data_IF_450644556389
#
_entry.id   IF_450644556389
#
_cell.length_a   1.000
_cell.length_b   1.000
_cell.length_c   1.000
_cell.angle_alpha   90.00
_cell.angle_beta   90.00
_cell.angle_gamma   90.00
#
_symmetry.space_group_name_H-M   'P 1'
#
loop_
_entity.id
_entity.type
_entity.pdbx_description
1 polymer ?
#
# COMPACT_ATOMS: atom_id res chain seq x y z
N UNK A 1 -0.33 12.19 -11.32
CA UNK A 1 0.26 12.45 -9.75
C UNK A 1 1.29 11.28 -9.50
N UNK A 2 0.66 10.23 -9.91
CA UNK A 2 1.84 8.75 -9.29
C UNK A 2 2.96 8.65 -9.91
N UNK A 3 2.59 9.28 -11.84
CA UNK A 3 3.89 8.75 -12.24
C UNK A 3 4.73 10.08 -11.92
N UNK A 4 4.80 11.15 -11.77
CA UNK A 4 5.47 12.08 -11.10
C UNK A 4 6.44 11.88 -10.10
N UNK A 5 5.70 10.88 -9.37
CA UNK A 5 6.54 10.32 -7.53
C UNK A 5 7.57 9.44 -8.41
N UNK A 6 7.66 8.77 -9.19
CA UNK A 6 8.02 7.81 -9.00
C UNK A 6 9.11 7.53 -11.13
N UNK A 7 8.74 7.99 -11.73
CA UNK A 7 9.34 8.43 -12.90
C UNK A 7 10.82 8.69 -12.63
N UNK A 8 11.14 9.51 -11.63
CA UNK A 8 12.30 9.87 -11.38
C UNK A 8 12.74 9.43 -10.19
N UNK A 9 14.81 9.71 -10.51
CA UNK A 9 14.97 9.22 -8.92
C UNK A 9 15.02 10.25 -7.91
N UNK A 10 14.53 10.10 -6.68
CA UNK A 10 14.31 10.77 -5.19
C UNK A 10 15.93 10.44 -4.39
N UNK A 11 16.89 11.42 -4.51
CA UNK A 11 18.07 10.91 -3.81
C UNK A 11 17.68 11.60 -2.66
N UNK A 12 16.89 12.71 -2.39
CA UNK A 12 16.85 13.24 -1.28
C UNK A 12 15.31 14.15 -0.59
N UNK A 13 14.84 13.38 0.56
CA UNK A 13 13.53 13.48 1.37
C UNK A 13 12.99 15.05 1.22
N UNK A 14 11.87 15.34 0.04
CA UNK A 14 11.48 16.99 -0.01
C UNK A 14 11.15 17.27 0.64
N UNK A 15 11.12 16.89 2.30
CA UNK A 15 10.43 17.47 3.78
C UNK A 15 11.87 17.89 4.52
N UNK A 16 13.13 17.81 3.94
CA UNK A 16 14.46 18.56 4.33
C UNK A 16 14.12 19.68 4.83
N UNK A 17 14.67 20.15 5.68
CA UNK A 17 14.79 21.61 6.27
C UNK A 17 15.94 22.28 6.21
N UNK A 18 17.08 21.77 5.22
CA UNK A 18 18.15 22.01 5.51
C UNK A 18 18.51 22.82 3.94
N UNK A 19 18.90 24.30 3.58
CA UNK A 19 18.33 25.14 2.49
C UNK A 19 19.10 23.93 1.42
N UNK A 20 20.56 23.58 1.86
CA UNK A 20 21.13 23.07 0.66
C UNK A 20 20.72 21.92 -0.06
N UNK A 21 19.68 20.90 0.61
CA UNK A 21 19.72 19.82 0.21
C UNK A 21 18.26 20.29 -0.54
N UNK A 22 17.39 21.26 -0.28
CA UNK A 22 16.71 21.49 -1.14
C UNK A 22 16.94 22.05 -2.79
N UNK A 23 18.11 22.95 -2.54
CA UNK A 23 19.00 23.47 -3.69
C UNK A 23 19.72 22.45 -5.07
N UNK A 24 19.95 21.20 -3.87
CA UNK A 24 20.55 19.65 -4.79
C UNK A 24 19.35 19.26 -5.02
N UNK A 25 18.36 19.04 -4.41
CA UNK A 25 16.86 18.38 -4.72
C UNK A 25 16.72 19.19 -5.97
N UNK A 26 16.53 20.19 -6.43
CA UNK A 26 16.26 20.91 -7.38
C UNK A 26 16.63 21.01 -8.38
N UNK A 27 18.37 20.80 -8.31
CA UNK A 27 19.64 20.85 -9.34
C UNK A 27 19.25 19.15 -10.15
N UNK A 28 19.13 18.01 -9.19
CA UNK A 28 19.42 16.99 -9.03
C UNK A 28 17.80 16.43 -10.29
N UNK A 29 16.88 17.46 -9.81
CA UNK A 29 15.47 17.30 -10.35
C UNK A 29 15.19 17.78 -11.96
N UNK A 30 16.40 18.95 -11.99
CA UNK A 30 16.37 19.75 -13.44
C UNK A 30 17.46 18.68 -14.56
N UNK A 31 18.23 17.90 -14.15
CA UNK A 31 19.20 17.58 -14.68
C UNK A 31 18.57 15.68 -14.64
N UNK A 32 17.65 15.68 -14.42
CA UNK A 32 16.79 14.01 -14.82
C UNK A 32 15.61 14.63 -15.75
N UNK A 33 15.56 15.78 -16.66
CA UNK A 33 14.92 16.07 -17.41
C UNK A 33 14.13 15.24 -18.73
N UNK A 34 15.52 14.10 -19.01
CA UNK A 34 15.20 12.87 -19.69
C UNK A 34 14.83 11.80 -18.90
N UNK A 35 15.11 11.69 -17.39
CA UNK A 35 14.58 10.34 -16.71
C UNK A 35 13.18 10.11 -16.79
N UNK A 36 13.24 8.96 -17.54
CA UNK A 36 11.78 8.42 -17.51
C UNK A 36 11.57 7.11 -17.10
N UNK A 37 11.29 6.65 -15.63
CA UNK A 37 11.45 5.18 -14.87
C UNK A 37 10.75 4.11 -15.95
N UNK A 38 9.22 4.45 -16.19
CA UNK A 38 8.55 3.72 -16.78
C UNK A 38 8.59 3.56 -18.06
N UNK A 39 9.18 4.59 -18.69
CA UNK A 39 9.75 4.16 -20.20
C UNK A 39 11.03 3.26 -20.31
N UNK A 40 12.18 3.96 -19.20
CA UNK A 40 13.40 2.78 -18.85
C UNK A 40 12.93 1.28 -19.26
N UNK A 41 12.03 0.87 -18.17
CA UNK A 41 11.92 -0.30 -17.77
C UNK A 41 10.49 -0.64 -18.42
N UNK A 42 9.68 -0.34 -18.88
CA UNK A 42 8.85 -0.77 -20.21
C UNK A 42 7.55 -0.86 -18.89
N UNK A 43 7.34 -0.02 -18.00
CA UNK A 43 6.89 -0.30 -16.99
C UNK A 43 5.26 0.82 -16.91
N UNK A 44 4.12 0.57 -16.85
CA UNK A 44 2.79 1.33 -16.11
C UNK A 44 2.93 1.47 -14.94
N UNK A 45 3.07 2.52 -14.38
CA UNK A 45 2.97 2.49 -12.87
C UNK A 45 2.06 2.91 -12.23
N UNK A 46 1.17 2.17 -11.30
CA UNK A 46 0.00 2.01 -10.90
C UNK A 46 -0.01 1.87 -9.10
N UNK A 47 -1.04 2.77 -9.05
CA UNK A 47 -1.14 3.28 -7.42
C UNK A 47 -2.04 2.27 -6.54
N UNK A 48 -1.94 1.85 -5.11
CA UNK A 48 -3.25 1.57 -4.67
C UNK A 48 -2.48 1.37 -3.06
N UNK A 49 -3.17 0.77 -2.33
CA UNK A 49 -3.11 1.01 -0.98
C UNK A 49 -1.95 0.56 -0.60
N UNK A 50 -0.72 0.52 0.47
CA UNK A 50 0.05 -0.09 1.05
C UNK A 50 -0.14 -1.44 1.75
N UNK A 51 -1.39 -1.79 2.16
CA UNK A 51 -2.05 -3.35 2.51
C UNK A 51 -2.58 -3.22 1.47
N UNK A 52 -2.38 -5.02 1.53
CA UNK A 52 -2.72 -6.29 0.94
C UNK A 52 -2.86 -7.36 1.34
N UNK A 53 -3.80 -7.95 0.20
CA UNK A 53 -4.15 -9.53 0.70
C UNK A 53 -3.72 -9.84 -0.84
N UNK A 54 -2.78 -10.80 -0.77
CA UNK A 54 -1.88 -11.74 -2.05
C UNK A 54 -2.06 -13.21 -2.04
N UNK A 55 -2.04 -13.70 -3.06
CA UNK A 55 -1.57 -15.20 -3.24
C UNK A 55 -0.57 -15.20 -2.84
N UNK A 56 -0.02 -16.80 -2.66
CA UNK A 56 1.21 -17.23 -2.02
C UNK A 56 1.65 -16.91 -4.15
N UNK A 57 1.14 -17.50 -4.88
CA UNK A 57 2.00 -17.19 -6.22
C UNK A 57 2.39 -16.09 -6.67
N UNK A 58 1.74 -14.62 -6.17
CA UNK A 58 1.96 -13.83 -6.53
C UNK A 58 3.33 -13.02 -5.32
N UNK A 59 3.26 -13.26 -4.23
CA UNK A 59 4.54 -13.47 -3.34
C UNK A 59 5.68 -13.66 -4.01
N UNK A 60 5.56 -15.08 -4.85
CA UNK A 60 6.95 -15.73 -4.79
C UNK A 60 7.26 -14.67 -6.10
N UNK A 61 6.28 -14.38 -7.08
CA UNK A 61 6.31 -13.67 -8.02
C UNK A 61 6.87 -12.38 -7.49
N UNK A 62 7.18 -11.85 -6.68
CA UNK A 62 7.49 -10.42 -5.97
C UNK A 62 9.11 -10.79 -5.82
N UNK A 63 8.96 -12.18 -5.28
CA UNK A 63 10.40 -12.09 -4.85
C UNK A 63 11.37 -12.36 -5.62
N UNK A 64 10.52 -13.06 -7.01
CA UNK A 64 11.77 -12.96 -8.10
C UNK A 64 11.59 -11.97 -8.70
N UNK A 65 10.99 -11.06 -8.35
CA UNK A 65 11.45 -9.69 -9.51
C UNK A 65 12.02 -8.64 -8.34
N UNK A 66 12.48 -9.00 -7.28
CA UNK A 66 13.43 -8.36 -6.36
C UNK A 66 14.01 -7.24 -7.10
N UNK A 67 15.32 -7.68 -8.51
CA UNK A 67 16.13 -7.06 -8.50
C UNK A 67 15.13 -6.11 -9.55
N UNK A 68 14.04 -6.09 -9.77
CA UNK A 68 13.45 -5.05 -11.01
C UNK A 68 12.94 -4.06 -9.78
N UNK A 69 12.36 -4.48 -8.45
CA UNK A 69 11.56 -3.86 -7.79
C UNK A 69 13.01 -2.54 -7.39
N UNK A 70 14.06 -3.09 -6.71
CA UNK A 70 15.07 -2.34 -5.98
C UNK A 70 15.71 -1.24 -7.23
N UNK A 71 15.79 -1.94 -8.47
CA UNK A 71 16.41 -0.59 -9.58
C UNK A 71 15.41 0.44 -10.08
N UNK A 72 14.22 -0.18 -10.03
CA UNK A 72 13.17 1.18 -10.07
C UNK A 72 12.35 1.81 -9.33
N UNK A 73 12.71 1.39 -7.52
CA UNK A 73 11.72 2.10 -6.83
C UNK A 73 12.60 2.18 -5.75
N UNK A 74 14.05 2.00 -5.19
CA UNK A 74 14.96 2.58 -4.38
C UNK A 74 14.94 3.31 -4.08
N UNK A 75 15.47 4.63 -5.19
CA UNK A 75 15.33 6.07 -4.97
C UNK A 75 14.09 7.05 -5.78
N UNK A 76 12.55 5.56 -5.16
CA UNK A 76 11.30 6.54 -5.79
C UNK A 76 10.77 7.16 -4.47
N UNK A 77 9.59 7.80 -4.32
CA UNK A 77 9.01 8.32 -3.42
C UNK A 77 7.66 7.55 -3.06
N UNK A 78 7.10 7.06 -1.67
CA UNK A 78 6.05 6.04 -1.52
C UNK A 78 6.06 5.25 -2.64
N UNK A 79 7.23 4.15 -2.19
CA UNK A 79 7.27 3.03 -3.47
C UNK A 79 6.46 1.87 -2.82
N UNK A 80 6.20 1.76 -1.53
CA UNK A 80 5.21 1.07 -0.60
C UNK A 80 3.36 1.05 -1.65
N UNK A 81 3.34 2.27 -2.01
CA UNK A 81 2.07 2.28 -2.46
C UNK A 81 2.33 2.29 -3.99
N UNK A 82 3.27 1.64 -4.46
CA UNK A 82 3.02 1.86 -5.91
C UNK A 82 4.19 0.22 -6.76
N UNK A 83 5.00 -0.22 -5.67
CA UNK A 83 5.75 -1.32 -6.18
C UNK A 83 4.92 -2.09 -6.65
N UNK A 84 4.06 -3.26 -5.65
CA UNK A 84 3.69 -3.78 -5.54
C UNK A 84 2.32 -3.97 -7.28
N UNK A 85 1.62 -2.95 -7.16
CA UNK A 85 0.72 -2.51 -8.05
C UNK A 85 0.99 -2.08 -9.27
N UNK A 86 2.31 -1.89 -9.52
CA UNK A 86 2.47 -1.87 -11.10
C UNK A 86 3.20 -3.26 -11.38
N UNK A 87 3.81 -3.73 -10.26
CA UNK A 87 3.92 -5.67 -10.64
C UNK A 87 2.83 -6.39 -11.44
N UNK A 88 1.85 -6.43 -10.34
CA UNK A 88 0.51 -6.78 -10.83
C UNK A 88 0.35 -6.22 -11.95
N UNK A 89 -0.39 -5.06 -12.71
CA UNK A 89 -0.53 -4.36 -13.69
C UNK A 89 0.10 -4.79 -14.83
N UNK A 90 1.41 -4.77 -14.92
CA UNK A 90 2.70 -5.46 -15.79
C UNK A 90 2.92 -6.83 -15.96
N UNK A 91 2.02 -7.80 -15.42
CA UNK A 91 1.83 -9.35 -15.18
C UNK A 91 0.70 -9.69 -15.73
N UNK A 92 1.20 -11.08 -15.54
CA UNK A 92 -0.21 -11.92 -15.90
C UNK A 92 -1.20 -12.15 -14.71
N UNK A 93 -0.91 -11.41 -13.97
CA UNK A 93 -1.99 -11.11 -12.46
C UNK A 93 -2.59 -10.07 -12.84
N UNK A 94 -2.45 -9.06 -13.92
CA UNK A 94 -3.56 -8.00 -13.98
C UNK A 94 -5.07 -8.75 -14.03
N UNK A 95 -5.04 -9.90 -14.75
CA UNK A 95 -6.57 -10.56 -14.88
C UNK A 95 -7.46 -10.98 -13.60
N UNK A 96 -6.04 -11.25 -12.80
CA UNK A 96 -6.98 -11.69 -11.44
C UNK A 96 -7.11 -10.43 -10.40
N UNK A 97 -7.05 -9.50 -10.76
CA UNK A 97 -7.60 -8.07 -9.63
C UNK A 97 -9.06 -8.54 -9.60
N UNK A 98 -9.29 -7.82 -8.51
CA UNK A 98 -11.19 -8.10 -7.89
C UNK A 98 -11.73 -7.50 -8.57
N UNK A 99 -12.80 -7.81 -9.38
CA UNK A 99 -13.56 -6.98 -9.69
C UNK A 99 -14.14 -5.90 -9.57
N UNK A 100 -14.57 -5.26 -8.90
CA UNK A 100 -14.31 -4.34 -7.71
C UNK A 100 -13.77 -3.43 -7.47
N UNK A 101 -12.33 -3.37 -8.98
CA UNK A 101 -12.14 -2.41 -9.24
C UNK A 101 -11.82 -0.91 -8.59
N UNK A 102 -10.65 -1.03 -7.45
CA UNK A 102 -9.91 0.06 -7.71
C UNK A 102 -10.67 1.30 -6.88
N UNK A 103 -12.34 0.58 -6.82
CA UNK A 103 -12.95 1.04 -5.55
C UNK A 103 -12.37 1.60 -4.73
N UNK A 104 -12.25 2.52 -3.65
CA UNK A 104 -11.65 3.00 -2.55
C UNK A 104 -12.24 2.31 -1.03
N UNK A 105 -12.27 0.80 -1.42
CA UNK A 105 -12.95 0.22 -0.46
C UNK A 105 -11.87 -0.75 0.45
N UNK A 106 -11.17 -0.68 1.70
CA UNK A 106 -10.64 -1.54 1.73
C UNK A 106 -11.43 -3.52 2.08
N UNK A 107 -12.23 -3.47 1.71
CA UNK A 107 -12.87 -4.96 1.34
C UNK A 107 -12.14 -5.29 0.52
N UNK A 108 -11.93 -5.07 -0.71
CA UNK A 108 -11.22 -4.95 -1.91
C UNK A 108 -9.73 -6.02 -1.35
N UNK A 109 -9.31 -5.43 -0.39
CA UNK A 109 -8.16 -6.33 0.41
C UNK A 109 -8.25 -6.70 1.45
N UNK A 110 -9.70 -6.83 1.84
CA UNK A 110 -10.48 -8.14 2.96
C UNK A 110 -10.25 -7.01 4.32
N UNK A 111 -9.95 -6.32 4.35
CA UNK A 111 -9.99 -4.88 5.36
C UNK A 111 -10.94 -4.29 5.79
N UNK A 112 -11.43 -4.52 7.24
CA UNK A 112 -12.60 -4.13 8.04
C UNK A 112 -11.80 -2.80 8.58
N UNK A 113 -12.68 -1.46 7.94
CA UNK A 113 -12.06 -0.28 8.57
C UNK A 113 -13.12 0.62 8.48
N UNK A 114 -13.41 1.16 9.60
CA UNK A 114 -14.29 2.71 9.60
C UNK A 114 -13.49 3.90 9.65
N UNK A 115 -13.81 4.42 8.64
CA UNK A 115 -13.54 5.81 8.54
C UNK A 115 -14.50 6.83 8.42
N UNK A 116 -15.85 6.29 8.28
CA UNK A 116 -17.14 7.53 8.80
C UNK A 116 -17.58 7.53 10.25
N UNK A 117 -17.26 6.28 11.37
CA UNK A 117 -17.21 6.80 12.50
C UNK A 117 -15.71 7.12 13.42
N UNK A 118 -15.06 7.39 12.55
CA UNK A 118 -13.59 8.30 13.55
C UNK A 118 -12.43 7.87 12.05
N UNK A 119 -11.11 8.04 12.87
CA UNK A 119 -10.16 8.38 11.32
C UNK A 119 -8.98 7.38 12.03
N UNK A 120 -8.62 6.13 11.85
CA UNK A 120 -10.16 5.31 11.68
C UNK A 120 -10.48 5.15 13.17
N UNK A 121 -11.80 4.97 13.03
CA UNK A 121 -12.54 3.80 14.04
C UNK A 121 -12.04 3.28 14.90
N UNK A 122 -11.98 3.24 16.38
CA UNK A 122 -11.16 2.17 17.34
C UNK A 122 -12.62 1.60 17.87
N UNK A 123 -12.95 0.24 17.12
CA UNK A 123 -13.86 -0.94 17.47
C UNK A 123 -13.80 -0.92 18.99
N UNK A 124 -15.10 -0.98 19.44
CA UNK A 124 -15.46 -1.91 20.74
C UNK A 124 -16.12 -3.32 20.73
N UNK A 125 -16.25 -3.75 22.02
CA UNK A 125 -17.39 -4.81 22.36
C UNK A 125 -18.48 -4.63 21.42
N UNK A 126 -19.25 -3.42 21.29
CA UNK A 126 -20.68 -3.47 20.30
C UNK A 126 -20.75 -3.97 18.94
N UNK A 127 -19.24 -3.55 18.77
CA UNK A 127 -19.09 -3.92 17.45
C UNK A 127 -18.60 -5.20 16.87
N UNK A 128 -18.68 -6.25 17.57
CA UNK A 128 -18.42 -7.69 17.52
C UNK A 128 -19.27 -7.90 16.28
N UNK A 129 -20.44 -8.16 16.37
CA UNK A 129 -21.26 -8.76 15.85
C UNK A 129 -20.70 -8.25 14.35
N UNK A 130 -20.75 -7.17 14.12
CA UNK A 130 -20.55 -6.31 12.85
C UNK A 130 -19.11 -6.99 12.02
N UNK A 131 -18.16 -7.06 13.03
CA UNK A 131 -16.82 -7.57 12.88
C UNK A 131 -16.97 -8.83 11.89
N UNK A 132 -17.44 -9.65 12.48
CA UNK A 132 -17.86 -11.22 12.15
C UNK A 132 -18.70 -11.79 11.08
N UNK A 133 -19.99 -10.73 11.76
CA UNK A 133 -20.70 -10.73 10.17
C UNK A 133 -19.87 -10.01 8.82
N UNK A 134 -18.70 -9.54 8.89
CA UNK A 134 -17.86 -8.76 7.46
C UNK A 134 -17.67 -9.48 6.44
N UNK A 135 -16.75 -10.79 6.64
CA UNK A 135 -16.32 -11.82 5.89
C UNK A 135 -15.25 -10.82 5.60
N UNK A 136 -14.26 -10.32 6.11
CA UNK A 136 -13.07 -9.58 6.07
C UNK A 136 -11.89 -10.25 6.89
N UNK A 137 -10.97 -10.87 6.41
CA UNK A 137 -9.82 -11.62 7.20
C UNK A 137 -8.98 -10.68 7.97
N UNK A 138 -8.90 -9.71 7.51
CA UNK A 138 -8.38 -8.60 8.87
C UNK A 138 -9.52 -6.86 9.16
N UNK A 139 -9.62 -6.32 10.89
CA UNK A 139 -9.84 -5.52 10.90
C UNK A 139 -8.79 -4.42 11.76
N UNK A 140 -9.29 -3.09 11.75
CA UNK A 140 -8.80 -2.61 12.21
C UNK A 140 -9.72 -0.94 12.62
N UNK A 141 -9.15 0.37 13.95
CA UNK A 141 -8.20 -0.14 14.34
C UNK A 141 -9.30 -0.91 15.92
N UNK A 142 -8.29 -1.32 16.43
CA UNK A 142 -8.41 -1.91 18.23
C UNK A 142 -7.14 -1.22 18.74
N UNK A 143 -7.58 -0.69 19.85
CA UNK A 143 -7.18 -0.63 21.22
C UNK A 143 -7.42 -1.00 22.64
N UNK A 144 -6.27 -1.48 22.90
CA UNK A 144 -6.67 -2.08 24.11
C UNK A 144 -6.90 -0.51 25.38
N UNK A 145 -6.62 0.16 25.38
CA UNK A 145 -6.89 1.41 26.17
C UNK A 145 -7.99 1.86 26.34
N UNK A 146 -8.51 1.43 25.00
CA UNK A 146 -10.12 1.99 24.57
C UNK A 146 -11.09 1.07 24.82
N UNK A 147 -10.98 -0.53 24.61
CA UNK A 147 -11.56 -1.62 24.87
C UNK A 147 -10.83 -2.95 24.26
N UNK A 148 -10.88 -3.35 25.65
CA UNK A 148 -10.02 -4.79 25.80
C UNK A 148 -10.97 -6.29 25.56
N UNK A 149 -12.21 -6.03 25.61
CA UNK A 149 -12.84 -7.01 25.52
C UNK A 149 -13.16 -7.38 24.01
N UNK A 150 -13.36 -6.44 23.15
CA UNK A 150 -13.44 -6.71 21.91
C UNK A 150 -12.16 -7.22 21.31
N UNK A 151 -11.09 -7.18 21.73
CA UNK A 151 -9.49 -7.97 21.09
C UNK A 151 -9.36 -9.00 21.75
N UNK A 152 -9.56 -9.30 23.07
CA UNK A 152 -10.02 -10.72 23.57
C UNK A 152 -11.00 -11.58 22.98
N UNK A 153 -12.43 -10.98 22.93
CA UNK A 153 -13.49 -11.19 21.70
C UNK A 153 -13.39 -12.29 20.54
N UNK A 154 -12.61 -11.30 19.59
CA UNK A 154 -12.03 -11.48 18.32
C UNK A 154 -10.96 -12.66 18.59
N UNK A 155 -9.65 -12.57 19.44
CA UNK A 155 -8.77 -13.74 19.70
C UNK A 155 -9.62 -14.43 19.66
N UNK A 156 -10.82 -15.31 20.79
CA UNK A 156 -11.05 -16.35 21.11
C UNK A 156 -12.21 -17.08 19.88
N UNK A 157 -12.66 -15.92 18.56
CA UNK A 157 -13.31 -16.80 17.70
C UNK A 157 -12.66 -17.01 16.96
N UNK A 158 -11.37 -16.41 16.43
CA UNK A 158 -10.32 -17.04 15.29
C UNK A 158 -9.76 -17.93 15.98
N UNK A 159 -9.34 -18.30 17.24
CA UNK A 159 -8.71 -20.05 17.54
C UNK A 159 -9.23 -20.31 18.12
N UNK A 160 -10.99 -20.74 18.61
CA UNK A 160 -11.64 -21.88 18.70
C UNK A 160 -12.88 -21.81 18.07
N UNK A 161 -13.22 -21.41 16.89
CA UNK A 161 -14.26 -21.50 16.38
C UNK A 161 -13.83 -21.55 14.82
#
# INVERSE_FOLDING_TARGET
EVYKRVSKYNFFASKSKKIWEKIAYHLIMALQFKVDLGKKYGLTFQKGANWFSITDELVQYVIDNKNLIEKVFKHTRCADEVFLQTLVVNSKFKNHISPNNFCDNYESILYCIDWKRGNPYVYRDDDYDELIGSNMCFARKFDINVDAKIVEKIKNHVLYE
#
